data_IF_125099765613
#
_entry.id   IF_125099765613
#
_cell.length_a   1.000
_cell.length_b   1.000
_cell.length_c   1.000
_cell.angle_alpha   90.00
_cell.angle_beta   90.00
_cell.angle_gamma   90.00
#
_symmetry.space_group_name_H-M   'P 1'
#
loop_
_entity.id
_entity.type
_entity.pdbx_description
1 polymer ?
#
# COMPACT_ATOMS: atom_id res chain seq x y z
N UNK A 1 12.55 -2.65 -18.92
CA UNK A 1 11.79 -3.88 -18.32
C UNK A 1 11.35 -3.51 -16.76
N UNK A 2 12.14 -3.56 -16.14
CA UNK A 2 12.66 -3.28 -14.56
C UNK A 2 12.24 -2.06 -13.97
N UNK A 3 12.80 -0.60 -14.56
CA UNK A 3 12.47 0.32 -14.97
C UNK A 3 10.75 0.73 -15.29
N UNK A 4 10.46 -0.08 -16.33
CA UNK A 4 8.78 0.14 -16.46
C UNK A 4 8.06 -0.77 -15.29
N UNK A 5 8.49 -1.59 -14.65
CA UNK A 5 7.52 -2.46 -13.24
C UNK A 5 8.04 -1.34 -12.06
N UNK A 6 8.75 -0.61 -11.98
CA UNK A 6 8.85 0.14 -10.49
C UNK A 6 8.31 1.10 -10.96
N UNK A 7 7.52 2.29 -12.62
CA UNK A 7 6.79 3.03 -12.61
C UNK A 7 5.41 2.38 -12.24
N UNK A 8 4.84 1.51 -12.90
CA UNK A 8 4.07 0.79 -12.49
C UNK A 8 3.32 0.44 -10.71
N UNK A 9 4.56 0.24 -10.45
CA UNK A 9 3.93 0.00 -8.35
C UNK A 9 4.01 1.65 -7.82
N UNK A 10 4.61 2.47 -8.75
CA UNK A 10 4.44 3.42 -7.89
C UNK A 10 3.49 4.28 -8.29
N UNK A 11 2.68 3.91 -9.40
CA UNK A 11 1.55 4.30 -9.79
C UNK A 11 0.36 3.54 -9.07
N UNK A 12 0.76 2.06 -9.10
CA UNK A 12 -0.38 1.53 -8.26
C UNK A 12 -0.46 2.27 -6.82
N UNK A 13 0.57 2.65 -6.36
CA UNK A 13 0.52 3.60 -5.02
C UNK A 13 -0.20 4.93 -4.65
N UNK A 14 0.25 5.53 -6.01
CA UNK A 14 -0.77 6.65 -5.99
C UNK A 14 -1.92 6.40 -6.48
N UNK A 15 -2.25 5.56 -6.74
CA UNK A 15 -3.81 5.26 -7.05
C UNK A 15 -4.36 5.13 -6.05
N UNK A 16 -3.74 4.12 -5.61
CA UNK A 16 -4.48 4.34 -4.29
C UNK A 16 -4.36 5.06 -3.24
N UNK A 17 -3.32 5.96 -2.83
CA UNK A 17 -3.66 7.57 -2.39
C UNK A 17 -4.71 8.25 -2.64
N UNK A 18 -4.91 8.37 -4.02
CA UNK A 18 -6.12 8.87 -4.71
C UNK A 18 -7.89 8.42 -4.55
N UNK A 19 -7.67 7.23 -4.26
CA UNK A 19 -8.74 6.48 -4.05
C UNK A 19 -9.11 6.46 -2.40
N UNK A 20 -8.45 6.81 -1.30
CA UNK A 20 -8.41 6.47 -0.25
C UNK A 20 -8.42 8.10 0.53
N UNK A 21 -7.95 8.80 -0.34
CA UNK A 21 -8.05 10.39 0.31
C UNK A 21 -9.58 10.80 -0.49
N UNK A 22 -10.06 10.49 -1.58
CA UNK A 22 -11.13 10.41 -2.20
C UNK A 22 -12.28 10.10 -0.96
N UNK A 23 -12.17 9.16 -0.74
CA UNK A 23 -13.17 8.58 0.66
C UNK A 23 -13.38 9.23 1.82
N UNK A 24 -11.85 9.67 2.00
CA UNK A 24 -11.57 10.39 3.00
C UNK A 24 -12.36 12.03 2.73
N UNK A 25 -12.90 11.98 1.39
CA UNK A 25 -13.26 13.60 0.85
C UNK A 25 -12.06 14.57 1.12
N UNK A 26 -10.38 14.23 1.23
CA UNK A 26 -9.52 15.17 1.53
C UNK A 26 -9.38 15.09 -0.42
N UNK A 27 -8.96 16.73 -0.34
CA UNK A 27 -8.97 17.04 -2.14
C UNK A 27 -7.03 16.30 -2.13
N UNK A 28 -6.79 16.58 -3.08
CA UNK A 28 -5.08 16.06 -3.55
C UNK A 28 -4.66 16.69 -4.63
N UNK A 29 -3.35 16.85 -5.01
CA UNK A 29 -3.16 18.01 -5.93
C UNK A 29 -1.79 17.12 -6.60
N UNK A 30 -1.70 17.40 -7.95
CA UNK A 30 -0.25 16.57 -8.89
C UNK A 30 0.40 17.65 -9.65
N UNK A 31 1.61 17.62 -9.76
CA UNK A 31 2.31 18.69 -10.78
C UNK A 31 2.84 17.47 -12.16
N UNK A 32 2.56 15.88 -11.56
CA UNK A 32 3.95 15.37 -12.19
C UNK A 32 4.78 14.75 -12.05
N UNK A 33 5.58 15.44 -11.56
CA UNK A 33 6.50 15.12 -10.18
C UNK A 33 6.43 14.76 -9.05
N UNK A 34 5.44 15.53 -8.73
CA UNK A 34 4.64 15.19 -6.76
C UNK A 34 3.37 14.96 -6.85
N UNK A 35 2.87 14.19 -6.03
CA UNK A 35 1.52 14.51 -5.50
C UNK A 35 1.36 14.96 -4.13
N UNK A 36 0.65 15.50 -3.78
CA UNK A 36 0.39 15.97 -2.19
C UNK A 36 -1.15 16.19 -1.83
N UNK A 37 -1.54 15.63 -0.33
CA UNK A 37 -2.82 16.46 0.17
C UNK A 37 -2.80 17.79 0.74
N UNK A 38 -4.01 18.25 0.15
CA UNK A 38 -4.39 19.80 0.15
C UNK A 38 -5.03 19.76 2.27
N UNK A 39 -4.96 18.48 2.09
CA UNK A 39 -5.82 18.40 3.70
C UNK A 39 -4.68 17.63 4.66
N UNK A 40 -5.62 17.37 6.09
CA UNK A 40 -4.16 16.35 7.05
C UNK A 40 -4.58 15.07 6.41
N UNK A 41 -3.58 14.28 6.14
CA UNK A 41 -3.99 12.61 5.67
C UNK A 41 -4.24 12.19 6.70
N UNK A 42 -4.73 11.07 6.22
CA UNK A 42 -5.20 9.82 7.06
C UNK A 42 -3.78 9.58 8.29
N UNK A 43 -3.63 8.65 9.33
CA UNK A 43 -2.91 8.53 9.90
C UNK A 43 -2.15 7.23 8.94
N UNK A 44 -0.87 7.19 9.05
CA UNK A 44 -0.14 6.14 8.12
C UNK A 44 0.10 6.69 6.44
N UNK A 45 -0.30 7.81 6.21
CA UNK A 45 -0.38 7.83 4.77
C UNK A 45 0.49 9.43 4.83
N UNK A 46 1.51 9.43 3.69
CA UNK A 46 1.89 10.65 3.46
C UNK A 46 1.27 12.00 3.14
N UNK A 47 1.95 12.92 3.57
CA UNK A 47 1.33 14.18 2.87
C UNK A 47 1.81 14.43 1.49
N UNK A 48 2.97 13.95 1.19
CA UNK A 48 3.79 14.30 -0.38
C UNK A 48 4.14 12.88 -0.42
N UNK A 49 4.11 12.92 -1.69
CA UNK A 49 4.76 11.58 -2.50
C UNK A 49 5.64 11.78 -3.64
N UNK A 50 7.19 11.40 -4.03
CA UNK A 50 7.80 11.77 -5.52
C UNK A 50 7.23 10.88 -6.21
N UNK A 51 7.00 11.43 -7.41
CA UNK A 51 6.16 10.91 -8.32
C UNK A 51 7.53 10.48 -9.85
N UNK A 52 8.76 11.11 -9.73
CA UNK A 52 9.69 11.22 -10.71
C UNK A 52 11.05 11.03 -9.52
N UNK A 53 12.18 10.61 -10.57
CA UNK A 53 13.44 10.78 -9.59
C UNK A 53 13.88 12.07 -9.38
N UNK A 54 14.55 12.19 -8.07
CA UNK A 54 14.83 13.59 -7.68
C UNK A 54 15.45 13.68 -6.29
N UNK A 55 16.63 14.45 -6.48
CA UNK A 55 17.20 14.41 -5.41
C UNK A 55 17.53 16.12 -4.83
N UNK A 56 16.52 16.59 -5.25
CA UNK A 56 15.95 17.96 -5.27
C UNK A 56 14.89 17.69 -4.64
N UNK A 57 14.46 18.22 -2.81
CA UNK A 57 13.68 18.43 -1.83
C UNK A 57 13.04 19.39 -2.09
N UNK A 58 13.33 20.48 -2.40
CA UNK A 58 12.50 21.43 -2.47
C UNK A 58 11.04 21.90 -3.03
N UNK A 59 11.00 21.15 -3.84
CA UNK A 59 8.92 20.91 -4.35
C UNK A 59 8.15 20.12 -2.97
N UNK A 60 8.99 18.92 -2.80
CA UNK A 60 8.32 18.10 -1.71
C UNK A 60 8.30 19.47 -0.08
N UNK A 61 9.54 19.84 0.18
CA UNK A 61 9.43 20.50 1.32
C UNK A 61 8.42 22.18 1.19
N UNK A 62 8.44 22.67 -0.02
CA UNK A 62 7.10 23.79 0.01
C UNK A 62 5.77 22.83 0.04
N UNK A 63 5.56 21.65 -0.37
CA UNK A 63 4.37 21.31 -0.11
C UNK A 63 3.93 20.50 0.92
N UNK A 64 4.75 20.28 2.16
CA UNK A 64 5.07 20.09 3.44
C UNK A 64 4.93 21.11 4.21
N UNK A 65 4.90 22.18 4.30
CA UNK A 65 4.75 23.59 4.34
C UNK A 65 3.25 23.85 4.98
N UNK A 66 2.24 23.17 4.52
CA UNK A 66 1.15 23.23 4.72
C UNK A 66 0.57 22.39 5.79
N UNK A 67 2.14 21.02 6.22
CA UNK A 67 1.48 20.33 7.25
C UNK A 67 2.38 20.72 8.50
N UNK A 68 1.73 20.89 9.80
CA UNK A 68 2.71 20.75 10.87
C UNK A 68 3.27 19.74 11.14
N UNK A 69 2.58 18.47 10.92
CA UNK A 69 3.67 17.02 10.73
C UNK A 69 3.00 16.22 9.55
N UNK A 70 3.62 15.47 9.51
CA UNK A 70 3.59 14.45 8.68
C UNK A 70 4.71 13.75 7.78
N UNK A 71 4.18 12.69 6.76
CA UNK A 71 5.18 12.32 6.10
C UNK A 71 5.23 12.41 4.91
N UNK A 72 6.92 12.55 3.89
CA UNK A 72 7.34 12.33 2.82
C UNK A 72 7.60 11.15 2.03
N UNK A 73 6.40 10.44 1.21
CA UNK A 73 6.90 8.64 0.42
C UNK A 73 8.10 9.47 -0.89
N UNK A 74 9.79 9.51 -0.36
CA UNK A 74 10.15 9.19 -1.54
C UNK A 74 10.04 7.72 -2.15
N UNK A 75 9.42 8.05 -3.58
CA UNK A 75 9.05 6.70 -3.79
C UNK A 75 10.37 6.28 -4.99
N UNK A 76 11.74 6.65 -4.71
CA UNK A 76 12.72 6.10 -5.37
C UNK A 76 13.99 5.93 -4.74
N UNK A 77 14.04 6.60 -3.46
CA UNK A 77 14.89 6.65 -2.35
C UNK A 77 15.98 8.26 -2.39
N UNK A 78 16.04 8.94 -3.01
CA UNK A 78 17.01 9.65 -3.53
C UNK A 78 16.94 10.38 -2.80
N UNK A 79 16.12 10.86 -2.02
CA UNK A 79 16.17 12.17 -0.99
C UNK A 79 16.79 11.86 0.29
N UNK A 80 17.44 13.13 0.75
CA UNK A 80 18.33 13.01 1.50
C UNK A 80 17.82 14.80 2.32
N UNK A 81 16.63 14.42 4.02
CA UNK A 81 16.19 15.26 3.94
C UNK A 81 16.50 15.26 5.60
N UNK A 82 17.36 14.76 6.04
CA UNK A 82 18.38 15.33 7.47
C UNK A 82 18.53 16.74 7.48
N UNK A 83 19.28 17.43 6.99
CA UNK A 83 19.51 18.78 7.10
C UNK A 83 18.32 19.46 7.30
N UNK A 84 17.07 18.87 6.55
CA UNK A 84 15.80 19.70 7.15
C UNK A 84 14.76 18.98 8.40
N UNK A 85 15.70 18.74 9.30
CA UNK A 85 14.60 17.82 10.44
C UNK A 85 14.10 16.81 10.33
N UNK A 86 14.08 15.88 9.41
CA UNK A 86 13.43 15.30 8.78
C UNK A 86 14.08 13.81 9.41
N UNK A 87 13.32 12.52 10.18
CA UNK A 87 13.91 11.44 10.48
C UNK A 87 13.44 10.44 9.14
N UNK A 88 14.49 9.83 9.09
CA UNK A 88 13.99 8.07 7.64
C UNK A 88 13.60 7.49 8.82
N UNK A 89 11.50 7.34 8.51
CA UNK A 89 11.11 6.11 9.46
C UNK A 89 11.46 4.92 8.99
N UNK A 90 10.93 4.70 7.83
CA UNK A 90 11.53 3.68 7.26
C UNK A 90 12.23 3.51 6.13
N UNK A 91 12.68 3.08 5.51
CA UNK A 91 13.56 2.38 4.34
C UNK A 91 12.96 1.20 3.48
N UNK A 92 11.90 1.37 2.35
CA UNK A 92 11.47 -0.21 1.81
C UNK A 92 12.11 -0.42 0.59
N UNK A 93 11.50 -2.02 -0.20
CA UNK A 93 11.81 -2.14 -1.45
C UNK A 93 10.58 -2.53 -1.89
N UNK A 94 10.45 -1.62 -2.85
CA UNK A 94 9.06 -1.65 -4.20
C UNK A 94 9.78 -3.10 -4.71
N UNK A 95 8.36 -3.81 -4.87
CA UNK A 95 8.75 -5.67 -5.23
C UNK A 95 7.04 -5.31 -6.00
N UNK A 96 7.73 -6.82 -7.28
CA UNK A 96 6.81 -7.20 -8.19
C UNK A 96 6.98 -8.78 -8.51
N UNK A 97 5.40 -8.95 -8.50
CA UNK A 97 5.37 -10.31 -9.11
C UNK A 97 4.32 -10.62 -10.60
N UNK A 98 4.48 -11.27 -10.99
CA UNK A 98 4.26 -11.30 -12.45
C UNK A 98 2.37 -11.69 -12.30
N UNK A 99 2.33 -11.94 -11.03
CA UNK A 99 1.18 -12.75 -11.36
C UNK A 99 0.82 -14.62 -11.39
N UNK A 100 -0.62 -14.43 -11.30
CA UNK A 100 -0.51 -16.12 -11.44
C UNK A 100 -1.79 -16.38 -12.60
N UNK A 101 -1.41 -17.11 -13.53
CA UNK A 101 -2.71 -17.48 -14.56
C UNK A 101 -3.95 -17.53 -14.31
N UNK A 102 -4.04 -18.55 -12.85
CA UNK A 102 -5.23 -18.78 -12.20
C UNK A 102 -4.80 -19.77 -11.23
N UNK A 103 -5.43 -19.22 -10.07
CA UNK A 103 -5.85 -20.57 -8.71
C UNK A 103 -7.33 -20.20 -7.89
N UNK A 104 -7.28 -20.83 -6.92
CA UNK A 104 -8.91 -20.96 -6.52
C UNK A 104 -8.54 -19.78 -5.01
N UNK A 105 -9.06 -19.37 -4.47
CA UNK A 105 -8.92 -19.09 -3.08
C UNK A 105 -8.84 -20.21 -2.20
N UNK A 106 -8.07 -20.30 -1.34
CA UNK A 106 -7.77 -21.29 -0.43
C UNK A 106 -8.75 -21.56 0.91
N UNK A 107 -9.17 -22.22 1.56
CA UNK A 107 -10.29 -22.38 2.35
C UNK A 107 -9.53 -20.93 3.61
N UNK A 108 -10.59 -20.62 4.72
CA UNK A 108 -10.64 -19.99 5.57
C UNK A 108 -10.68 -18.47 5.22
N UNK A 109 -10.62 -18.05 3.82
CA UNK A 109 -10.20 -16.78 3.23
C UNK A 109 -11.67 -16.26 2.04
N UNK A 110 -12.16 -14.82 2.76
CA UNK A 110 -13.10 -14.43 2.31
C UNK A 110 -13.33 -13.25 2.06
N UNK A 111 -14.24 -12.33 1.11
CA UNK A 111 -14.38 -11.01 1.02
C UNK A 111 -15.10 -10.07 1.90
N UNK A 112 -14.49 -9.00 2.41
CA UNK A 112 -15.39 -8.57 3.63
C UNK A 112 -16.31 -7.73 2.95
N UNK A 113 -17.57 -8.04 3.14
CA UNK A 113 -18.80 -7.80 2.48
C UNK A 113 -19.97 -6.70 2.84
N UNK A 114 -19.55 -6.06 4.25
CA UNK A 114 -20.37 -5.23 4.71
C UNK A 114 -19.34 -4.78 5.65
N UNK A 115 -20.10 -3.30 6.58
CA UNK A 115 -19.35 -2.75 7.28
C UNK A 115 -19.45 -3.06 8.59
N UNK A 116 -20.22 -4.01 9.04
CA UNK A 116 -19.95 -4.78 10.29
C UNK A 116 -18.78 -5.44 10.57
N UNK A 117 -18.40 -6.38 9.29
CA UNK A 117 -16.91 -7.10 9.29
C UNK A 117 -15.70 -6.19 8.60
N UNK A 118 -15.92 -5.09 8.19
CA UNK A 118 -15.46 -4.30 7.94
C UNK A 118 -14.49 -3.57 9.55
N UNK A 119 -15.84 -2.95 9.92
CA UNK A 119 -15.46 -2.59 11.66
C UNK A 119 -14.83 -3.48 12.26
N UNK A 120 -14.73 -5.23 12.29
CA UNK A 120 -14.23 -5.96 13.07
C UNK A 120 -12.71 -6.02 12.50
N UNK A 121 -12.20 -6.20 10.92
CA UNK A 121 -11.28 -6.06 10.39
C UNK A 121 -10.66 -4.88 10.76
N UNK A 122 -10.78 -3.82 10.56
CA UNK A 122 -10.32 -2.47 11.13
C UNK A 122 -9.65 -2.16 12.63
N UNK A 123 -10.65 -2.99 13.33
CA UNK A 123 -10.24 -2.96 14.90
C UNK A 123 -9.03 -4.16 15.17
N UNK A 124 -9.15 -5.45 14.42
CA UNK A 124 -7.81 -6.33 14.24
C UNK A 124 -6.54 -5.73 14.05
N UNK A 125 -6.97 -4.76 12.90
CA UNK A 125 -5.34 -4.19 11.87
C UNK A 125 -5.23 -3.08 12.59
N UNK A 126 -5.56 -2.19 13.60
CA UNK A 126 -5.90 -1.40 14.32
C UNK A 126 -5.71 0.10 13.18
N UNK A 127 -6.58 -0.14 12.08
CA UNK A 127 -7.21 0.80 10.97
C UNK A 127 -8.15 1.66 10.99
N UNK A 128 -8.67 1.72 12.28
CA UNK A 128 -10.16 2.71 12.70
C UNK A 128 -9.49 3.83 12.35
N UNK A 129 -10.46 4.61 11.74
CA UNK A 129 -10.28 5.82 11.25
C UNK A 129 -8.95 6.13 9.87
N UNK A 130 -8.96 4.95 9.50
CA UNK A 130 -7.33 4.69 8.74
C UNK A 130 -8.09 4.39 7.66
N UNK A 131 -8.99 3.21 7.28
CA UNK A 131 -8.87 3.07 6.51
C UNK A 131 -10.66 2.93 6.06
N UNK A 132 -11.67 3.81 5.73
CA UNK A 132 -13.28 4.08 5.45
C UNK A 132 -13.97 2.75 5.66
N UNK A 133 -14.82 3.06 6.49
CA UNK A 133 -16.28 1.78 6.81
C UNK A 133 -16.64 1.07 5.38
N UNK A 134 -16.98 2.03 4.34
CA UNK A 134 -17.24 0.93 3.23
C UNK A 134 -16.42 1.20 2.20
N UNK A 135 -15.33 0.89 2.83
CA UNK A 135 -13.69 0.31 1.11
C UNK A 135 -14.28 -0.94 0.84
N UNK A 136 -14.81 -1.76 1.73
CA UNK A 136 -15.00 -2.81 0.72
C UNK A 136 -16.21 -2.90 -0.26
N UNK A 137 -17.56 -2.03 -0.38
CA UNK A 137 -17.73 -1.53 -1.52
C UNK A 137 -17.55 -0.52 -2.32
N UNK A 138 -16.03 -0.11 -2.61
CA UNK A 138 -15.25 0.36 -3.42
C UNK A 138 -14.94 -0.71 -4.78
N UNK A 139 -15.36 -0.31 -5.81
CA UNK A 139 -15.27 -1.36 -6.94
C UNK A 139 -13.45 -1.80 -7.24
N UNK A 140 -12.24 -0.81 -7.00
CA UNK A 140 -11.30 -1.13 -7.49
C UNK A 140 -10.58 -1.63 -5.89
N UNK A 141 -11.33 -2.17 -4.84
CA UNK A 141 -11.18 -2.63 -3.19
C UNK A 141 -11.64 -4.21 -3.49
N UNK A 142 -10.60 -4.85 -3.15
CA UNK A 142 -10.78 -6.48 -2.68
C UNK A 142 -10.38 -6.05 -1.23
N UNK A 143 -11.02 -6.13 0.01
CA UNK A 143 -10.41 -6.42 1.56
C UNK A 143 -11.01 -7.75 1.64
N UNK A 144 -10.05 -8.47 2.11
CA UNK A 144 -9.51 -9.95 2.53
C UNK A 144 -9.78 -10.23 4.27
N UNK A 145 -10.55 -11.21 4.30
CA UNK A 145 -10.15 -11.56 5.55
C UNK A 145 -9.97 -13.10 5.47
N UNK A 146 -8.86 -13.33 6.47
CA UNK A 146 -8.72 -14.90 6.69
C UNK A 146 -9.38 -14.84 8.47
N UNK A 147 -10.38 -15.75 8.25
CA UNK A 147 -10.78 -16.35 9.86
C UNK A 147 -10.64 -18.34 10.06
N UNK A 148 -10.68 -18.29 11.15
CA UNK A 148 -11.06 -19.52 11.94
C UNK A 148 -12.38 -19.83 12.92
N UNK A 149 -13.19 -20.70 12.57
CA UNK A 149 -14.57 -19.96 13.10
C UNK A 149 -15.02 -18.87 12.93
N UNK A 150 -15.56 -18.57 14.04
CA UNK A 150 -16.30 -16.57 13.94
C UNK A 150 -14.98 -15.77 14.07
N UNK A 151 -13.77 -16.34 14.78
CA UNK A 151 -12.23 -15.54 14.27
C UNK A 151 -11.56 -14.69 13.66
N UNK A 152 -11.62 -13.33 13.21
CA UNK A 152 -10.64 -13.07 12.54
C UNK A 152 -8.93 -13.57 13.06
N UNK A 153 -8.50 -14.05 12.05
CA UNK A 153 -6.85 -14.49 11.83
C UNK A 153 -6.20 -13.76 11.15
N UNK A 154 -6.50 -13.08 10.13
CA UNK A 154 -5.90 -12.35 9.74
C UNK A 154 -6.44 -11.46 8.41
N UNK A 155 -5.76 -10.15 7.41
CA UNK A 155 -6.65 -9.79 6.26
C UNK A 155 -5.17 -9.33 5.00
N UNK A 156 -5.91 -8.76 4.69
CA UNK A 156 -4.94 -8.14 3.44
C UNK A 156 -5.87 -7.27 2.51
N UNK A 157 -5.52 -6.90 1.56
CA UNK A 157 -6.01 -5.97 0.85
C UNK A 157 -5.70 -6.12 -0.58
N UNK A 158 -6.46 -6.41 -1.58
CA UNK A 158 -6.04 -5.98 -2.88
C UNK A 158 -6.91 -4.83 -3.72
N UNK A 159 -6.02 -3.81 -4.12
CA UNK A 159 -6.22 -2.79 -4.77
C UNK A 159 -5.93 -2.72 -6.20
N UNK A 160 -6.75 -3.36 -7.05
CA UNK A 160 -7.16 -2.96 -8.66
C UNK A 160 -6.58 -1.21 -9.21
N UNK A 161 -5.34 -1.24 -9.31
CA UNK A 161 -4.66 0.04 -10.14
C UNK A 161 -4.77 -0.26 -11.67
N UNK A 162 -5.36 -0.74 -12.12
CA UNK A 162 -5.68 -0.77 -13.78
C UNK A 162 -4.58 -1.70 -14.64
N UNK A 163 -3.35 -1.41 -14.47
CA UNK A 163 -2.07 -2.23 -15.06
C UNK A 163 -1.81 -3.26 -14.23
N UNK A 164 -1.42 -3.53 -12.81
CA UNK A 164 -1.20 -3.78 -11.75
C UNK A 164 -2.09 -3.99 -10.63
N UNK A 165 -2.15 -4.99 -9.92
CA UNK A 165 -2.55 -4.94 -8.49
C UNK A 165 -1.92 -4.81 -7.37
N UNK A 166 -2.21 -3.94 -6.61
CA UNK A 166 -1.67 -3.76 -5.47
C UNK A 166 -1.98 -4.77 -4.24
N UNK A 167 -0.98 -4.73 -3.44
CA UNK A 167 -1.05 -5.73 -2.13
C UNK A 167 -0.30 -4.87 -1.10
N UNK A 168 -1.65 -4.59 -0.08
CA UNK A 168 -1.26 -4.30 0.97
C UNK A 168 -1.95 -4.44 2.17
N UNK A 169 -1.90 -3.86 3.16
CA UNK A 169 -2.63 -3.84 4.81
C UNK A 169 -2.40 -5.46 4.87
N UNK A 170 -1.49 -6.30 5.35
CA UNK A 170 -1.37 -7.76 5.52
C UNK A 170 -0.97 -7.76 6.95
N UNK A 171 -1.79 -8.45 7.53
CA UNK A 171 -1.71 -8.54 9.19
C UNK A 171 -2.32 -10.03 8.98
N UNK A 172 -1.69 -10.75 10.42
CA UNK A 172 -2.54 -11.94 10.72
C UNK A 172 -2.03 -11.45 12.51
N UNK A 173 -3.21 -12.18 12.69
CA UNK A 173 -3.45 -12.76 14.53
C UNK A 173 -1.68 -13.62 15.23
N UNK A 174 -1.91 -14.13 16.17
CA UNK A 174 -0.58 -14.68 16.84
C UNK A 174 -0.16 -15.96 15.96
N UNK A 175 -0.74 -16.78 14.93
CA UNK A 175 -0.71 -17.77 14.13
C UNK A 175 0.60 -17.74 13.16
N UNK A 176 1.00 -16.18 13.09
CA UNK A 176 2.51 -15.72 12.36
C UNK A 176 1.65 -15.18 11.44
N UNK A 177 2.48 -14.49 10.47
CA UNK A 177 2.70 -13.80 9.04
C UNK A 177 1.81 -14.78 7.79
N UNK A 178 1.29 -13.93 7.49
CA UNK A 178 0.11 -14.36 5.98
C UNK A 178 0.87 -15.05 4.73
N UNK A 179 0.96 -16.06 4.48
CA UNK A 179 2.16 -16.34 3.31
C UNK A 179 1.65 -15.50 2.50
N UNK A 180 2.79 -15.02 1.23
CA UNK A 180 2.51 -13.84 0.66
C UNK A 180 1.80 -15.13 -0.76
N UNK A 181 1.80 -16.24 -0.62
CA UNK A 181 1.64 -17.05 -2.09
C UNK A 181 -0.08 -17.32 -1.60
N UNK A 182 -0.16 -17.08 -0.35
CA UNK A 182 -2.02 -17.74 -0.41
C UNK A 182 -1.88 -16.36 -0.97
N UNK A 183 -1.68 -15.29 -1.05
CA UNK A 183 -2.57 -13.98 -1.45
C UNK A 183 -2.16 -13.48 -2.88
N UNK A 184 -1.21 -14.27 -3.52
CA UNK A 184 -1.49 -14.62 -5.15
C UNK A 184 -2.26 -15.28 -5.36
N UNK A 185 -2.69 -16.30 -4.95
CA UNK A 185 -3.50 -17.50 -5.32
C UNK A 185 -4.88 -16.61 -4.84
N UNK A 186 -5.44 -15.85 -4.26
CA UNK A 186 -6.63 -15.12 -4.10
C UNK A 186 -6.44 -13.74 -5.06
N UNK A 187 -5.26 -13.34 -5.45
CA UNK A 187 -5.07 -12.32 -6.45
C UNK A 187 -5.27 -12.95 -7.90
N UNK A 188 -4.89 -14.26 -8.15
CA UNK A 188 -5.40 -14.65 -9.27
C UNK A 188 -6.62 -15.14 -9.62
N UNK A 189 -7.51 -15.42 -8.95
CA UNK A 189 -9.02 -15.79 -8.73
C UNK A 189 -9.62 -13.93 -8.97
N UNK A 190 -9.16 -13.22 -8.73
CA UNK A 190 -9.88 -12.41 -8.86
C UNK A 190 -9.66 -11.41 -10.05
N UNK A 191 -8.05 -11.53 -9.94
CA UNK A 191 -7.19 -10.89 -11.40
C UNK A 191 -6.47 -11.98 -12.46
N UNK A 192 -6.79 -12.64 -13.03
CA UNK A 192 -5.60 -13.79 -13.47
C UNK A 192 -4.89 -13.09 -14.04
N UNK A 193 -3.67 -13.47 -14.03
CA UNK A 193 -2.45 -13.04 -14.83
C UNK A 193 -2.17 -11.63 -15.12
N UNK A 194 -2.78 -11.14 -13.68
CA UNK A 194 -2.17 -9.74 -14.10
C UNK A 194 -1.00 -9.89 -12.50
N UNK A 195 0.12 -8.96 -12.58
CA UNK A 195 1.21 -8.40 -12.01
C UNK A 195 0.92 -7.71 -10.65
N UNK A 196 1.06 -8.76 -9.66
CA UNK A 196 0.69 -7.96 -8.14
C UNK A 196 2.29 -7.32 -7.92
N UNK A 197 2.04 -6.15 -6.79
CA UNK A 197 2.77 -5.25 -6.58
C UNK A 197 2.70 -4.93 -4.81
N UNK A 198 3.78 -4.58 -4.63
CA UNK A 198 3.80 -3.99 -3.14
C UNK A 198 5.06 -3.47 -2.59
N UNK A 199 5.51 -2.96 -1.19
CA UNK A 199 6.92 -2.69 -0.78
C UNK A 199 6.27 -3.24 0.22
N UNK A 200 8.25 -4.01 1.25
CA UNK A 200 8.07 -4.58 2.51
C UNK A 200 9.98 -3.67 3.04
N UNK A 201 9.88 -4.15 4.18
CA UNK A 201 10.88 -4.01 4.37
C UNK A 201 11.22 -5.60 5.72
N UNK A 202 12.65 -5.39 6.39
CA UNK A 202 12.77 -6.55 7.17
C UNK A 202 12.59 -7.61 6.76
N UNK A 203 11.71 -8.31 7.63
CA UNK A 203 11.51 -9.66 7.68
C UNK A 203 10.26 -9.91 6.46
N UNK A 204 9.13 -9.08 6.79
CA UNK A 204 8.36 -8.84 5.30
C UNK A 204 9.32 -9.01 4.13
N UNK A 205 10.43 -8.56 3.79
CA UNK A 205 10.71 -8.12 2.51
C UNK A 205 11.40 -9.73 2.48
N UNK A 206 12.02 -10.52 3.44
CA UNK A 206 12.43 -11.46 3.39
C UNK A 206 11.38 -12.52 2.41
N UNK A 207 10.47 -12.73 3.43
CA UNK A 207 9.05 -13.67 3.08
C UNK A 207 8.72 -13.32 1.69
N UNK A 208 8.39 -12.13 1.32
CA UNK A 208 7.88 -11.30 -0.06
C UNK A 208 8.79 -11.89 -1.07
N UNK A 209 10.01 -12.20 -1.14
CA UNK A 209 10.70 -12.25 -2.09
C UNK A 209 10.96 -14.27 -2.13
N UNK A 210 10.79 -14.60 -0.64
CA UNK A 210 10.68 -15.97 -0.75
C UNK A 210 9.79 -16.61 -1.39
N UNK A 211 8.27 -15.94 -1.70
CA UNK A 211 7.15 -16.12 -2.02
C UNK A 211 7.37 -15.89 -3.80
N UNK A 212 8.28 -15.69 -4.44
CA UNK A 212 8.83 -15.07 -5.72
C UNK A 212 8.61 -13.56 -6.39
N UNK A 213 8.19 -12.63 -5.21
CA UNK A 213 8.39 -11.06 -5.58
C UNK A 213 9.95 -10.85 -5.94
N UNK A 214 9.87 -9.89 -6.84
CA UNK A 214 11.23 -9.49 -7.41
C UNK A 214 11.47 -8.18 -6.86
N UNK A 215 12.56 -7.64 -6.27
CA UNK A 215 12.81 -6.25 -5.86
C UNK A 215 13.17 -5.71 -7.18
N UNK A 216 12.55 -4.11 -6.91
CA UNK A 216 12.35 -2.93 -8.31
C UNK A 216 13.50 -1.88 -7.95
N UNK A 217 13.37 -1.64 -6.46
CA UNK A 217 14.04 -0.12 -6.15
C UNK A 217 13.50 0.11 -5.07
N UNK A 218 14.38 1.14 -4.04
CA UNK A 218 13.95 1.71 -2.67
C UNK A 218 12.87 2.59 -2.70
N UNK A 219 11.95 2.80 -1.65
CA UNK A 219 10.99 3.82 -1.64
C UNK A 219 11.53 4.12 0.20
N UNK A 220 11.65 5.56 0.46
CA UNK A 220 11.89 5.94 1.50
C UNK A 220 10.52 6.38 2.55
N UNK A 221 10.50 6.66 3.28
CA UNK A 221 9.34 7.27 3.86
C UNK A 221 9.91 8.20 5.25
N UNK A 222 10.29 9.30 5.31
CA UNK A 222 10.50 10.44 6.04
C UNK A 222 9.62 11.20 6.94
N UNK A 223 9.62 11.27 7.99
CA UNK A 223 9.10 11.91 9.55
C UNK A 223 9.50 13.46 9.60
N UNK A 224 8.51 14.46 10.09
CA UNK A 224 8.73 15.40 10.77
C UNK A 224 7.86 15.69 11.73
#
# INVERSE_FOLDING_TARGET
>A
VREQRLLAAIAASRAWYDDIFDLHRIAVGSDGALWWAEGAPPRWHSAVKTLVPTTDPSGALLRMERHAHGTIADSFGLLDLTAQRFDLLFAATWLHHPGLASAATPPGWMRVADSDLMARWNQHHDTVGVLPSDLWAHPRFTVLARHDGDDLTGGAILHDAGAVVGLSNTWASEDGPVDPRVLLEIAAETHPGRAVVDYAWGSDLETMLGAGFEPLGPQHVWIR
#
